data_IF_158522807366
#
_entry.id   IF_158522807366
#
_cell.length_a   1.000
_cell.length_b   1.000
_cell.length_c   1.000
_cell.angle_alpha   90.00
_cell.angle_beta   90.00
_cell.angle_gamma   90.00
#
_symmetry.space_group_name_H-M   'P 1'
#
loop_
_entity.id
_entity.type
_entity.pdbx_description
1 polymer ?
#
# COMPACT_ATOMS: atom_id res chain seq x y z
N UNK A 1 -43.42 -13.90 -4.65
CA UNK A 1 -43.33 -14.40 -3.06
C UNK A 1 -41.46 -15.57 -3.49
N UNK A 2 -40.25 -14.36 -3.22
CA UNK A 2 -39.35 -14.61 -3.61
C UNK A 2 -38.90 -15.71 -1.84
N UNK A 3 -38.82 -16.74 -2.59
CA UNK A 3 -38.26 -18.13 -1.50
C UNK A 3 -36.83 -17.57 -1.23
N UNK A 4 -36.81 -17.28 -0.14
CA UNK A 4 -35.63 -17.50 0.86
C UNK A 4 -34.89 -18.71 1.26
N UNK A 5 -33.91 -19.42 0.77
CA UNK A 5 -33.58 -20.07 0.57
C UNK A 5 -32.73 -20.38 1.72
N UNK A 6 -32.75 -21.10 3.03
CA UNK A 6 -31.87 -20.72 3.95
C UNK A 6 -30.90 -22.24 3.41
N UNK A 7 -29.86 -21.55 2.98
CA UNK A 7 -28.75 -22.28 2.89
C UNK A 7 -28.00 -23.33 4.20
N UNK A 8 -27.41 -24.00 4.31
CA UNK A 8 -26.78 -24.40 5.85
C UNK A 8 -25.42 -23.52 6.30
N UNK A 9 -25.48 -22.78 6.87
CA UNK A 9 -24.89 -22.61 7.79
C UNK A 9 -23.43 -23.51 7.78
N UNK A 10 -22.94 -23.48 6.80
CA UNK A 10 -21.28 -24.18 7.10
C UNK A 10 -20.24 -23.56 8.25
N UNK A 11 -20.10 -24.31 9.46
CA UNK A 11 -19.93 -23.97 10.48
C UNK A 11 -18.42 -24.04 9.69
N UNK A 12 -17.82 -22.83 9.61
CA UNK A 12 -15.95 -22.59 9.22
C UNK A 12 -15.56 -23.02 10.76
N UNK A 13 -14.78 -24.15 10.86
CA UNK A 13 -14.13 -24.53 11.97
C UNK A 13 -12.56 -23.24 11.39
N UNK A 14 -12.49 -22.76 12.21
CA UNK A 14 -11.09 -21.76 11.91
C UNK A 14 -10.19 -22.84 12.38
N UNK A 15 -9.48 -22.68 11.37
CA UNK A 15 -7.93 -23.45 11.13
C UNK A 15 -7.13 -22.65 12.69
N UNK A 16 -6.93 -23.38 13.71
CA UNK A 16 -5.87 -22.79 14.70
C UNK A 16 -5.19 -21.88 14.78
N UNK A 17 -5.23 -20.82 15.21
CA UNK A 17 -5.09 -19.40 15.77
C UNK A 17 -3.53 -19.12 15.95
N UNK A 18 -2.66 -20.15 15.92
CA UNK A 18 -1.36 -20.07 16.46
C UNK A 18 -0.36 -19.71 15.26
N UNK A 19 -0.62 -19.52 14.15
CA UNK A 19 0.06 -18.63 13.45
C UNK A 19 -0.60 -17.12 12.91
N UNK A 20 -1.29 -16.64 13.37
CA UNK A 20 -1.76 -15.37 13.57
C UNK A 20 -0.50 -14.56 13.55
N UNK A 21 0.16 -14.77 15.06
CA UNK A 21 1.11 -14.29 16.07
C UNK A 21 2.74 -13.79 15.02
N UNK A 22 2.38 -15.13 14.59
CA UNK A 22 4.26 -15.04 13.69
C UNK A 22 4.01 -14.16 12.96
N UNK A 23 2.87 -14.10 11.73
CA UNK A 23 2.79 -13.21 10.60
C UNK A 23 2.79 -11.48 10.92
N UNK A 24 2.14 -11.36 11.85
CA UNK A 24 2.08 -10.19 12.13
C UNK A 24 3.31 -9.50 12.82
N UNK A 25 4.20 -10.41 13.53
CA UNK A 25 5.22 -10.02 14.01
C UNK A 25 6.27 -9.67 12.55
N UNK A 26 6.48 -10.96 11.63
CA UNK A 26 6.93 -10.29 10.18
C UNK A 26 6.41 -9.41 9.67
N UNK A 27 5.03 -9.38 9.79
CA UNK A 27 5.03 -7.95 8.67
C UNK A 27 5.48 -6.64 9.68
N UNK A 28 5.16 -6.92 10.93
CA UNK A 28 5.80 -5.69 11.45
C UNK A 28 7.41 -5.38 11.12
N UNK A 29 8.27 -6.97 11.67
CA UNK A 29 9.54 -6.64 10.81
C UNK A 29 9.83 -6.34 9.73
N UNK A 30 9.36 -6.80 8.99
CA UNK A 30 9.65 -6.74 7.16
C UNK A 30 8.88 -5.39 7.25
N UNK A 31 7.78 -4.71 7.73
CA UNK A 31 7.92 -3.07 7.66
C UNK A 31 8.68 -2.42 8.36
N UNK A 32 9.04 -2.50 9.33
CA UNK A 32 10.03 -1.81 10.56
C UNK A 32 11.67 -2.18 10.73
N UNK A 33 11.94 -3.61 10.13
CA UNK A 33 13.09 -3.53 9.63
C UNK A 33 13.66 -2.63 8.85
N UNK A 34 12.99 -2.66 7.55
CA UNK A 34 13.86 -1.45 6.35
C UNK A 34 13.62 0.30 7.00
N UNK A 35 13.01 0.27 8.17
CA UNK A 35 12.74 1.64 8.37
C UNK A 35 14.06 1.61 9.70
N UNK A 36 14.28 0.56 10.39
CA UNK A 36 15.01 0.98 11.53
C UNK A 36 16.38 1.10 10.90
N UNK A 37 16.77 0.13 9.89
CA UNK A 37 18.16 -0.43 9.03
C UNK A 37 18.26 1.21 8.08
N UNK A 38 17.30 2.05 8.12
CA UNK A 38 17.62 3.36 7.24
C UNK A 38 17.78 4.07 8.83
N UNK A 39 17.10 3.92 10.01
CA UNK A 39 17.48 4.99 10.59
C UNK A 39 18.56 4.55 11.46
N UNK A 40 19.20 3.39 11.43
CA UNK A 40 20.68 2.96 11.43
C UNK A 40 21.75 3.65 11.04
N UNK A 41 21.10 3.30 9.71
CA UNK A 41 22.47 4.11 8.73
C UNK A 41 22.79 5.15 8.24
N UNK A 42 21.83 6.20 9.49
CA UNK A 42 21.23 7.31 9.10
C UNK A 42 20.94 8.44 8.15
N UNK A 43 20.48 7.51 6.74
CA UNK A 43 19.51 7.95 5.66
C UNK A 43 18.47 9.07 6.06
N UNK A 44 18.84 9.90 5.68
CA UNK A 44 17.64 11.07 6.11
C UNK A 44 16.74 10.84 5.08
N UNK A 45 15.51 10.35 5.13
CA UNK A 45 14.08 10.18 4.42
C UNK A 45 13.46 11.05 3.71
N UNK A 46 13.68 12.30 4.74
CA UNK A 46 12.76 13.65 4.70
C UNK A 46 12.90 13.81 3.62
N UNK A 47 14.16 14.48 3.18
CA UNK A 47 13.87 15.27 1.20
C UNK A 47 13.09 14.14 0.65
N UNK A 48 13.35 12.77 0.62
CA UNK A 48 12.60 12.30 -0.36
C UNK A 48 11.12 12.06 -0.51
N UNK A 49 10.67 12.46 0.29
CA UNK A 49 9.15 13.02 0.68
C UNK A 49 8.80 14.73 0.69
N UNK A 50 9.51 15.45 0.98
CA UNK A 50 8.81 16.55 1.09
C UNK A 50 9.21 17.22 -0.46
N UNK A 51 9.37 16.11 -1.05
CA UNK A 51 10.09 17.16 -2.91
C UNK A 51 10.95 17.84 -2.73
N UNK A 52 11.65 18.65 -4.05
CA UNK A 52 12.72 19.58 -3.75
C UNK A 52 11.53 20.97 -3.24
N UNK A 53 11.50 21.25 -1.60
CA UNK A 53 10.95 22.21 -0.81
C UNK A 53 11.95 23.44 -1.55
N UNK A 54 11.45 24.30 -2.60
CA UNK A 54 12.21 25.29 -2.71
C UNK A 54 12.88 26.11 -1.85
N UNK A 55 14.10 26.07 -1.90
CA UNK A 55 15.07 26.34 -0.94
C UNK A 55 15.71 28.07 -1.74
N UNK A 56 14.20 28.82 -1.93
CA UNK A 56 14.07 30.17 -2.09
C UNK A 56 14.31 30.98 -0.46
N UNK A 57 15.44 31.21 -0.05
CA UNK A 57 15.49 32.27 0.88
C UNK A 57 16.97 32.22 0.79
N UNK A 58 17.28 33.19 0.24
CA UNK A 58 18.59 34.25 0.01
C UNK A 58 18.70 34.52 0.95
N UNK A 59 19.49 34.50 2.22
CA UNK A 59 20.07 35.83 3.18
C UNK A 59 21.37 35.65 3.22
N UNK A 60 22.05 36.00 2.22
CA UNK A 60 23.75 36.52 1.77
C UNK A 60 23.56 37.74 2.74
N UNK A 61 24.53 37.34 4.05
CA UNK A 61 25.80 38.25 4.88
C UNK A 61 26.02 38.09 5.89
N UNK A 62 27.48 37.64 6.17
CA UNK A 62 28.20 37.33 7.31
C UNK A 62 29.13 36.39 7.18
N UNK A 63 29.95 36.31 6.28
CA UNK A 63 31.50 35.55 6.32
C UNK A 63 31.96 35.63 7.63
N UNK A 64 31.90 34.26 8.21
CA UNK A 64 33.65 33.53 9.39
C UNK A 64 33.63 32.56 8.63
N UNK A 65 34.91 32.85 7.77
CA UNK A 65 35.63 31.49 7.36
C UNK A 65 36.40 31.19 8.42
N UNK A 66 35.84 29.77 9.16
CA UNK A 66 37.17 29.31 10.27
C UNK A 66 36.86 28.16 10.78
N UNK A 67 36.11 27.29 9.87
CA UNK A 67 36.22 25.97 10.06
C UNK A 67 35.51 25.31 8.46
N UNK A 68 36.86 24.87 7.63
CA UNK A 68 36.71 23.83 6.57
C UNK A 68 36.33 22.28 7.66
N UNK A 69 35.39 21.80 8.33
CA UNK A 69 35.06 20.58 8.80
C UNK A 69 34.59 20.38 7.54
N UNK A 70 35.53 18.78 7.45
CA UNK A 70 35.26 17.89 6.23
C UNK A 70 34.11 17.39 6.24
N UNK A 71 32.74 17.90 5.63
CA UNK A 71 31.24 17.28 5.42
C UNK A 71 31.83 16.01 5.11
N UNK A 72 31.86 14.45 6.30
CA UNK A 72 31.31 13.16 5.78
C UNK A 72 30.42 13.21 4.91
N UNK A 73 30.66 12.97 3.42
CA UNK A 73 29.77 12.76 2.47
C UNK A 73 29.08 11.12 2.58
N UNK A 74 27.34 11.41 3.71
CA UNK A 74 27.17 10.20 3.53
C UNK A 74 26.76 9.73 2.07
N UNK A 75 27.08 8.71 1.45
CA UNK A 75 26.79 7.94 -0.14
C UNK A 75 25.05 7.85 0.44
N UNK A 76 24.58 8.83 -0.83
CA UNK A 76 23.76 9.22 -1.54
C UNK A 76 22.93 7.66 -1.77
N UNK A 77 22.32 6.76 -1.36
CA UNK A 77 21.50 5.97 -2.47
C UNK A 77 20.55 6.44 -2.83
N UNK A 78 20.42 6.01 -4.24
CA UNK A 78 19.52 6.76 -5.10
C UNK A 78 18.10 6.06 -4.05
N UNK A 79 16.94 7.35 -4.18
CA UNK A 79 15.62 6.60 -4.02
C UNK A 79 15.08 5.42 -4.90
N UNK A 80 14.83 5.16 -6.23
CA UNK A 80 14.89 4.00 -7.07
C UNK A 80 15.14 2.67 -6.48
N UNK A 81 16.67 2.20 -6.18
CA UNK A 81 17.44 1.57 -5.44
C UNK A 81 16.56 0.68 -4.86
N UNK A 82 16.15 1.87 -3.51
CA UNK A 82 15.73 1.61 -2.48
C UNK A 82 14.34 0.80 -2.42
N UNK A 83 13.66 1.85 -3.01
CA UNK A 83 12.23 1.10 -3.72
C UNK A 83 12.34 -0.40 -4.35
N UNK A 84 13.15 -0.63 -5.01
CA UNK A 84 13.72 -1.76 -5.67
C UNK A 84 13.60 -2.86 -4.54
N UNK A 85 14.91 -2.82 -4.29
CA UNK A 85 14.99 -4.24 -2.62
C UNK A 85 13.92 -3.59 -1.74
N UNK A 86 13.18 -3.04 -1.31
CA UNK A 86 11.63 -3.07 -0.63
C UNK A 86 10.86 -3.96 -1.45
N UNK A 87 10.85 -3.47 -2.70
CA UNK A 87 9.54 -4.03 -3.77
C UNK A 87 10.03 -5.61 -3.35
N UNK A 88 11.21 -6.03 -3.51
CA UNK A 88 11.89 -7.53 -4.02
C UNK A 88 11.82 -8.51 -2.37
N UNK A 89 11.98 -7.70 -1.74
CA UNK A 89 12.23 -8.03 -0.59
C UNK A 89 10.29 -8.17 0.26
N UNK A 90 9.67 -7.04 -0.24
CA UNK A 90 8.35 -7.26 0.37
C UNK A 90 7.19 -8.63 -0.21
N UNK A 91 7.89 -8.62 -1.80
CA UNK A 91 7.21 -9.69 -3.22
C UNK A 91 7.35 -10.96 -1.83
N UNK A 92 8.81 -11.67 -1.42
CA UNK A 92 8.90 -12.91 -1.37
C UNK A 92 8.39 -12.83 0.33
N UNK A 93 8.21 -12.14 1.07
CA UNK A 93 7.73 -12.27 2.58
C UNK A 93 6.16 -11.88 2.38
N UNK A 94 5.70 -11.13 2.24
CA UNK A 94 4.06 -10.59 1.94
C UNK A 94 3.53 -11.31 0.76
N UNK A 95 3.93 -10.80 -0.48
CA UNK A 95 2.65 -10.74 -1.87
C UNK A 95 2.44 -12.46 -1.87
N UNK A 96 3.88 -13.39 -1.86
CA UNK A 96 3.74 -14.65 -1.77
C UNK A 96 3.29 -15.45 -1.22
N UNK A 97 3.21 -15.34 0.46
CA UNK A 97 2.47 -15.68 1.17
C UNK A 97 0.34 -15.45 1.22
N UNK A 98 0.60 -14.21 0.54
CA UNK A 98 -0.72 -13.78 0.84
C UNK A 98 -1.72 -13.93 -0.10
N UNK A 99 -3.18 -14.94 0.43
CA UNK A 99 -4.45 -15.51 -0.72
C UNK A 99 -4.66 -14.84 -1.53
N UNK A 100 -4.51 -15.65 -3.00
CA UNK A 100 -5.65 -15.06 -4.21
C UNK A 100 -7.09 -14.61 -3.64
N UNK A 101 -7.63 -13.67 -4.40
CA UNK A 101 -9.24 -13.56 -4.00
C UNK A 101 -9.94 -14.59 -5.18
N UNK A 102 -9.37 -15.60 -5.94
CA UNK A 102 -9.76 -16.00 -6.54
C UNK A 102 -11.30 -17.20 -6.11
N UNK A 103 -10.69 -17.67 -4.59
CA UNK A 103 -10.63 -18.82 -3.89
C UNK A 103 -12.18 -18.43 -2.57
N UNK A 104 -12.27 -17.30 -2.28
CA UNK A 104 -13.28 -16.95 -1.42
C UNK A 104 -14.41 -16.36 -1.32
N UNK A 105 -15.59 -16.90 -0.26
CA UNK A 105 -16.86 -16.25 -0.95
C UNK A 105 -16.16 -14.93 -0.47
N UNK A 106 -17.34 -14.09 -1.29
CA UNK A 106 -16.69 -12.47 -1.31
C UNK A 106 -18.03 -11.90 0.11
N UNK A 107 -17.27 -11.65 1.38
CA UNK A 107 -18.16 -10.89 2.38
C UNK A 107 -18.76 -9.42 1.89
N UNK A 108 -19.86 -9.11 2.54
CA UNK A 108 -20.66 -7.42 2.05
C UNK A 108 -19.65 -6.60 3.17
N UNK A 109 -18.41 -6.87 3.94
CA UNK A 109 -17.99 -5.88 4.29
C UNK A 109 -16.78 -4.96 3.71
N UNK A 110 -16.15 -5.82 2.47
CA UNK A 110 -15.10 -4.81 1.50
C UNK A 110 -16.31 -4.20 0.90
N UNK A 111 -17.29 -4.73 0.42
CA UNK A 111 -18.10 -3.44 -1.01
C UNK A 111 -18.36 -2.53 0.06
N UNK A 112 -18.96 -2.43 1.36
CA UNK A 112 -18.91 -0.99 1.60
C UNK A 112 -17.91 -0.42 2.11
N UNK A 113 -16.46 -1.18 1.69
CA UNK A 113 -15.74 -0.19 2.14
C UNK A 113 -15.19 0.45 0.80
N UNK A 114 -15.43 -0.37 -0.11
CA UNK A 114 -15.25 0.57 -1.86
C UNK A 114 -16.59 1.22 -2.02
N UNK A 115 -17.30 1.45 -1.43
CA UNK A 115 -18.72 1.93 -1.83
C UNK A 115 -18.27 3.66 -1.49
N UNK A 116 -17.42 3.45 -0.56
CA UNK A 116 -16.93 4.70 0.50
C UNK A 116 -16.00 5.91 -0.20
N UNK A 117 -15.86 7.00 -0.22
CA UNK A 117 -14.71 7.89 -1.15
C UNK A 117 -13.50 7.37 -0.16
N UNK A 118 -12.45 7.75 -0.89
CA UNK A 118 -11.20 7.11 -0.52
C UNK A 118 -10.57 7.79 0.89
N UNK A 119 -10.85 8.85 0.65
CA UNK A 119 -10.36 10.09 1.65
C UNK A 119 -11.20 9.27 2.86
N UNK A 120 -12.51 9.00 2.77
CA UNK A 120 -13.61 8.69 4.34
C UNK A 120 -13.34 7.42 4.75
N UNK A 121 -12.81 6.42 3.35
CA UNK A 121 -12.89 4.65 3.87
C UNK A 121 -11.27 4.53 4.38
N UNK A 122 -10.46 6.14 4.50
CA UNK A 122 -8.90 5.88 5.70
C UNK A 122 -9.34 6.21 7.03
N UNK A 123 -10.89 6.03 7.33
CA UNK A 123 -11.50 5.66 9.01
C UNK A 123 -11.15 4.22 9.04
N UNK A 124 -11.20 3.47 8.14
CA UNK A 124 -11.61 1.95 8.16
C UNK A 124 -9.83 1.77 7.84
N UNK A 125 -9.23 1.80 6.83
CA UNK A 125 -8.04 1.41 7.00
C UNK A 125 -7.21 1.32 8.01
N UNK A 126 -6.86 0.03 8.27
CA UNK A 126 -5.59 -0.34 9.12
C UNK A 126 -4.60 0.45 9.10
N UNK A 127 -3.68 1.19 10.13
CA UNK A 127 -2.61 1.63 10.22
C UNK A 127 -1.36 1.78 9.47
N UNK A 128 -1.23 -0.15 9.50
CA UNK A 128 0.08 -0.99 8.38
C UNK A 128 -0.22 -0.50 6.87
N UNK A 129 -1.51 -0.58 7.05
CA UNK A 129 -2.22 -0.41 5.44
C UNK A 129 -2.06 0.86 4.76
N UNK A 130 -2.44 2.31 5.90
CA UNK A 130 -2.10 3.35 5.27
C UNK A 130 -0.60 3.99 5.65
N UNK A 131 0.06 3.24 6.35
CA UNK A 131 1.43 3.90 5.86
C UNK A 131 2.29 3.00 5.01
N UNK A 132 1.76 1.76 4.62
CA UNK A 132 2.46 0.62 3.38
C UNK A 132 1.72 1.85 2.02
N UNK A 133 0.85 2.27 2.13
CA UNK A 133 0.03 3.11 1.06
C UNK A 133 0.85 4.20 0.63
N UNK A 134 0.94 4.80 1.99
CA UNK A 134 1.44 5.93 2.02
C UNK A 134 3.45 6.00 1.61
N UNK A 135 3.95 5.11 2.36
CA UNK A 135 5.26 4.90 1.85
C UNK A 135 5.72 3.85 0.75
N UNK A 136 4.92 3.18 0.28
CA UNK A 136 5.59 2.39 -0.49
C UNK A 136 4.09 2.03 -1.96
N UNK A 137 3.49 3.05 -2.29
CA UNK A 137 2.55 3.14 -2.79
C UNK A 137 2.84 1.70 -3.97
N UNK A 138 3.65 1.74 -4.57
CA UNK A 138 4.12 1.19 -6.07
C UNK A 138 4.10 -0.01 -5.29
N UNK A 139 4.54 -0.81 -4.87
CA UNK A 139 4.64 -2.20 -4.35
C UNK A 139 3.19 -2.34 -3.82
N UNK A 140 2.81 -1.71 -2.92
CA UNK A 140 1.55 -2.01 -2.14
C UNK A 140 0.15 -2.25 -3.38
N UNK A 141 0.66 -1.15 -4.04
CA UNK A 141 -0.71 -1.07 -5.76
C UNK A 141 -0.18 -2.37 -6.50
N UNK A 142 0.73 -3.31 -6.79
CA UNK A 142 1.14 -3.66 -7.31
C UNK A 142 0.86 -5.24 -6.75
N UNK A 143 0.88 -5.15 -5.41
CA UNK A 143 0.52 -6.41 -4.46
C UNK A 143 -1.20 -6.75 -4.84
N UNK A 144 -2.05 -5.54 -4.51
CA UNK A 144 -3.47 -5.20 -4.70
C UNK A 144 -3.86 -6.39 -6.00
N UNK A 145 -3.11 -5.29 -6.79
CA UNK A 145 -3.34 -5.79 -8.23
C UNK A 145 -2.77 -7.21 -8.71
N UNK A 146 -2.09 -8.34 -8.38
CA UNK A 146 -1.71 -9.15 -8.03
C UNK A 146 -2.62 -10.59 -7.43
N UNK A 147 -3.31 -9.64 -6.48
CA UNK A 147 -3.91 -10.34 -5.52
C UNK A 147 -5.21 -10.72 -6.27
N UNK A 148 -5.81 -9.57 -6.44
CA UNK A 148 -6.82 -9.46 -7.76
C UNK A 148 -6.87 -10.23 -8.45
N UNK A 149 -5.64 -10.33 -9.79
CA UNK A 149 -5.61 -11.14 -10.56
C UNK A 149 -5.46 -9.48 -11.95
N UNK A 150 -5.79 -8.06 -11.69
CA UNK A 150 -5.57 -7.35 -12.55
C UNK A 150 -4.45 -7.14 -13.10
N UNK A 151 -3.21 -7.23 -12.80
CA UNK A 151 -1.69 -7.86 -13.37
C UNK A 151 -0.88 -8.26 -12.14
N UNK A 152 0.49 -8.76 -13.05
CA UNK A 152 1.23 -9.33 -12.25
C UNK A 152 2.42 -8.36 -11.76
N UNK A 153 2.61 -8.73 -10.49
CA UNK A 153 3.15 -7.95 -9.41
C UNK A 153 4.28 -6.74 -9.89
N UNK A 154 5.26 -7.16 -10.53
CA UNK A 154 6.26 -6.47 -11.32
C UNK A 154 5.75 -6.02 -12.28
N UNK A 155 4.97 -6.32 -13.34
CA UNK A 155 4.22 -5.25 -14.26
C UNK A 155 3.66 -4.27 -13.20
N UNK A 156 2.61 -4.50 -12.59
CA UNK A 156 2.25 -3.59 -11.66
C UNK A 156 2.84 -3.05 -10.83
N UNK A 157 4.29 -3.17 -10.18
CA UNK A 157 5.21 -2.38 -9.55
C UNK A 157 5.80 -1.24 -10.47
N UNK A 158 6.16 -1.96 -11.88
CA UNK A 158 7.05 -0.84 -12.29
C UNK A 158 5.95 0.13 -13.13
N UNK A 159 4.63 -0.44 -13.60
CA UNK A 159 3.83 0.44 -14.35
C UNK A 159 3.50 1.69 -13.47
N UNK A 160 3.32 1.48 -11.78
CA UNK A 160 3.11 2.62 -10.79
C UNK A 160 4.32 3.55 -10.28
N UNK A 161 5.33 2.41 -10.43
CA UNK A 161 6.42 3.41 -10.96
C UNK A 161 6.84 4.71 -11.14
N UNK A 162 6.57 3.95 -12.64
CA UNK A 162 6.36 4.95 -14.11
C UNK A 162 5.24 6.24 -13.86
N UNK A 163 4.28 5.66 -13.74
CA UNK A 163 2.86 5.94 -14.25
C UNK A 163 1.81 6.07 -12.93
N UNK A 164 2.20 6.50 -11.38
CA UNK A 164 1.32 6.18 -10.38
C UNK A 164 -0.04 6.53 -10.77
N UNK A 165 -0.22 7.77 -11.06
CA UNK A 165 -1.24 8.28 -11.17
C UNK A 165 -2.45 7.60 -12.38
N UNK A 166 -1.90 7.16 -13.11
CA UNK A 166 -2.36 6.22 -14.99
C UNK A 166 -2.60 4.82 -14.97
N UNK A 167 -1.18 4.64 -13.95
CA UNK A 167 -1.46 2.98 -13.98
C UNK A 167 -2.55 2.84 -12.66
N UNK A 168 -2.71 3.40 -11.77
CA UNK A 168 -3.65 3.38 -10.58
C UNK A 168 -5.04 3.51 -11.08
N UNK A 169 -4.97 4.76 -12.19
CA UNK A 169 -6.85 4.97 -12.91
C UNK A 169 -7.11 3.52 -13.66
N UNK A 170 -6.31 3.66 -14.29
CA UNK A 170 -6.23 2.29 -15.35
C UNK A 170 -6.64 0.99 -14.96
N UNK A 171 -6.21 0.23 -13.77
CA UNK A 171 -6.73 -0.81 -13.07
C UNK A 171 -7.10 -0.64 -12.21
N UNK A 172 -7.70 0.24 -11.60
CA UNK A 172 -8.38 0.68 -10.42
C UNK A 172 -10.26 -0.18 -10.90
N UNK A 173 -10.22 0.37 -11.93
CA UNK A 173 -11.78 -0.42 -11.89
C UNK A 173 -11.67 -1.87 -12.00
N UNK A 174 -10.86 -2.48 -12.78
CA UNK A 174 -10.39 -3.99 -12.71
C UNK A 174 -10.73 -4.81 -11.47
N UNK A 175 -9.80 -3.56 -10.96
CA UNK A 175 -9.59 -4.52 -8.97
C UNK A 175 -10.43 -4.36 -8.32
N UNK A 176 -11.51 -3.03 -8.47
CA UNK A 176 -13.12 -3.15 -8.07
C UNK A 176 -13.91 -4.49 -8.32
N UNK A 177 -14.16 -4.55 -9.95
CA UNK A 177 -14.79 -5.63 -10.21
C UNK A 177 -14.42 -6.88 -9.81
N UNK A 178 -13.07 -7.31 -9.64
CA UNK A 178 -12.33 -8.54 -8.93
C UNK A 178 -13.09 -8.55 -8.00
N UNK A 179 -12.85 -6.98 -6.69
CA UNK A 179 -13.36 -7.18 -5.70
C UNK A 179 -14.97 -7.20 -5.39
N UNK A 180 -15.78 -7.32 -6.39
CA UNK A 180 -17.44 -7.62 -6.70
C UNK A 180 -18.26 -6.22 -6.39
N UNK A 181 -17.42 -4.70 -6.59
CA UNK A 181 -17.80 -3.59 -6.20
C UNK A 181 -18.29 -2.83 -7.44
N UNK A 182 -18.96 -2.05 -8.04
CA UNK A 182 -19.18 -1.07 -9.09
C UNK A 182 -18.31 -0.56 -9.75
N UNK A 183 -17.51 -0.35 -10.84
CA UNK A 183 -16.62 0.26 -11.63
C UNK A 183 -17.46 2.04 -11.10
N UNK A 184 -16.08 2.46 -11.28
CA UNK A 184 -16.39 4.21 -11.37
C UNK A 184 -16.37 4.96 -12.65
N UNK A 185 -17.16 5.31 -12.19
CA UNK A 185 -17.07 6.66 -13.73
C UNK A 185 -15.82 7.32 -13.82
N UNK A 186 -15.15 7.16 -15.19
CA UNK A 186 -13.78 7.58 -15.41
C UNK A 186 -13.46 8.81 -14.96
N UNK A 187 -14.16 10.27 -15.22
CA UNK A 187 -13.80 11.31 -14.35
C UNK A 187 -14.02 11.26 -12.72
N UNK A 188 -14.17 10.54 -12.02
CA UNK A 188 -14.24 10.26 -10.51
C UNK A 188 -13.22 9.27 -10.21
N UNK A 189 -12.90 8.20 -11.32
CA UNK A 189 -11.77 7.64 -10.97
C UNK A 189 -10.10 8.06 -11.60
N UNK A 190 -10.43 8.92 -12.37
CA UNK A 190 -9.57 9.77 -12.53
C UNK A 190 -8.96 11.04 -11.77
N UNK A 191 -9.83 11.42 -11.12
CA UNK A 191 -9.63 12.49 -9.73
C UNK A 191 -9.26 11.56 -8.46
N UNK A 192 -9.91 10.73 -8.01
CA UNK A 192 -9.19 9.98 -7.31
C UNK A 192 -7.42 9.36 -7.36
N UNK A 193 -7.60 8.77 -8.36
CA UNK A 193 -6.01 8.66 -8.88
C UNK A 193 -4.85 9.45 -9.04
N UNK A 194 -5.58 11.23 -9.20
CA UNK A 194 -4.43 11.84 -9.29
C UNK A 194 -4.56 13.33 -7.73
N UNK A 195 -5.74 12.86 -6.99
CA UNK A 195 -5.49 14.11 -5.82
C UNK A 195 -5.70 12.98 -4.79
N UNK A 196 -5.48 11.59 -4.60
CA UNK A 196 -5.46 11.07 -3.39
C UNK A 196 -5.12 9.54 -4.06
N UNK A 197 -4.24 9.55 -4.61
CA UNK A 197 -3.55 7.86 -4.85
C UNK A 197 -3.21 7.24 -4.01
N UNK A 198 -2.54 7.58 -2.67
CA UNK A 198 -2.33 6.60 -1.38
C UNK A 198 -4.17 6.51 -0.76
N UNK A 199 -4.75 7.04 -0.63
CA UNK A 199 -6.41 6.75 -0.25
C UNK A 199 -6.66 5.73 -0.55
N UNK A 200 -6.23 6.20 -2.22
CA UNK A 200 -7.16 4.88 -2.92
C UNK A 200 -6.45 3.55 -2.73
N UNK A 201 -5.16 3.80 -3.04
CA UNK A 201 -4.60 2.19 -2.66
C UNK A 201 -4.84 1.49 -1.40
N UNK A 202 -4.55 2.54 -0.25
CA UNK A 202 -5.10 2.05 0.92
C UNK A 202 -6.48 1.77 1.59
N UNK A 203 -7.54 1.89 0.70
CA UNK A 203 -8.80 1.48 0.63
C UNK A 203 -8.71 -0.19 0.05
N UNK A 204 -7.99 0.28 -1.17
CA UNK A 204 -8.18 -1.24 -1.96
C UNK A 204 -7.43 -2.50 -1.58
N UNK A 205 -6.19 -1.85 -0.14
CA UNK A 205 -5.71 -2.59 0.43
C UNK A 205 -6.52 -3.08 1.26
N UNK A 206 -6.94 -2.13 1.90
CA UNK A 206 -8.24 -2.96 2.97
C UNK A 206 -9.32 -3.66 2.46
N UNK A 207 -9.67 -3.23 1.79
CA UNK A 207 -10.65 -4.18 1.25
C UNK A 207 -10.82 -5.76 0.89
N UNK A 208 -9.47 -5.43 -0.17
CA UNK A 208 -8.54 -6.54 -0.17
C UNK A 208 -8.29 -8.05 1.12
N UNK A 209 -7.65 -7.23 1.92
CA UNK A 209 -7.49 -8.05 3.58
C UNK A 209 -8.74 -8.46 3.53
N UNK A 210 -9.93 -7.24 3.98
CA UNK A 210 -11.49 -8.01 4.62
C UNK A 210 -11.77 -8.58 3.66
N UNK A 211 -11.87 -8.99 2.25
CA UNK A 211 -12.45 -9.72 1.23
C UNK A 211 -11.46 -11.21 1.35
N UNK A 212 -10.28 -11.09 1.57
CA UNK A 212 -9.56 -12.40 2.23
C UNK A 212 -9.65 -12.94 3.32
N UNK A 213 -9.84 -12.38 4.35
CA UNK A 213 -9.53 -12.50 5.98
C UNK A 213 -8.62 -12.52 6.47
N UNK A 214 -7.74 -11.86 6.02
CA UNK A 214 -6.51 -11.29 6.15
C UNK A 214 -6.79 -10.13 7.34
N UNK A 215 -6.63 -10.60 8.66
CA UNK A 215 -6.84 -9.65 9.74
C UNK A 215 -5.87 -8.22 9.83
N UNK A 216 -6.30 -7.35 9.22
CA UNK A 216 -6.37 -6.05 9.45
C UNK A 216 -6.34 -5.58 10.48
N UNK A 217 -6.85 -6.06 11.91
CA UNK A 217 -6.98 -5.55 13.19
C UNK A 217 -8.35 -4.72 13.14
N UNK A 218 -9.35 -5.35 13.08
CA UNK A 218 -10.87 -5.19 13.89
C UNK A 218 -10.88 -6.24 14.67
N UNK A 219 -10.99 -5.81 16.22
CA UNK A 219 -11.27 -5.99 17.33
C UNK A 219 -13.00 -5.20 17.21
#
# INVERSE_FOLDING_TARGET
MVSQGSGPQQAWRRPGSSCGLSLQLFTLLAVAAPFVVMLLLGIDVLPMFLGPAAHGRSYRHGQSEATRGQSDTVPQVPAWLFQGIFATVYYWMVVRSYRALDRLPLQMRHLKILDENPCGAMRHVSLPNGLLSCYCQSARAAHTFEKTGASKYWIGFLAVACFPCCTVSYLQNETREALGAKRLGLPTNLCYSIFCTFCLVAQQAEALDVATGQRSWSG
#
